data_IF_483298739686
#
_entry.id   IF_483298739686
#
_cell.length_a   1.000
_cell.length_b   1.000
_cell.length_c   1.000
_cell.angle_alpha   90.00
_cell.angle_beta   90.00
_cell.angle_gamma   90.00
#
_symmetry.space_group_name_H-M   'P 1'
#
loop_
_entity.id
_entity.type
_entity.pdbx_description
1 polymer ?
#
# COMPACT_ATOMS: atom_id res chain seq x y z
N UNK A 1 8.40 3.45 25.68
CA UNK A 1 8.05 3.67 24.28
C UNK A 1 7.23 3.44 23.84
N UNK A 2 6.04 4.11 23.48
CA UNK A 2 5.03 3.58 22.95
C UNK A 2 5.38 3.30 21.13
N UNK A 3 4.34 2.04 20.80
CA UNK A 3 4.58 1.52 18.98
C UNK A 3 3.25 1.03 19.02
N UNK A 4 2.97 1.89 17.85
CA UNK A 4 1.41 1.63 16.99
C UNK A 4 2.16 1.12 15.52
N UNK A 5 0.78 -0.15 15.37
CA UNK A 5 0.94 -0.56 14.04
C UNK A 5 0.32 0.34 12.83
N UNK A 6 1.20 0.49 12.30
CA UNK A 6 0.64 1.15 10.88
C UNK A 6 0.51 0.96 9.55
N UNK A 7 0.68 0.15 9.34
CA UNK A 7 0.74 -0.41 8.03
C UNK A 7 1.54 -2.16 7.46
N UNK A 8 0.92 -2.85 6.85
CA UNK A 8 1.36 -3.57 6.07
C UNK A 8 1.32 -3.67 4.78
N UNK A 9 2.43 -3.94 4.46
CA UNK A 9 2.63 -3.79 2.78
C UNK A 9 3.07 -5.48 1.81
N UNK A 10 2.37 -4.97 0.94
CA UNK A 10 1.76 -6.54 0.52
C UNK A 10 2.41 -6.28 -1.44
N UNK A 11 3.87 -6.98 -2.13
CA UNK A 11 3.86 -6.97 -3.33
C UNK A 11 3.07 -8.12 -3.79
N UNK A 12 2.57 -7.82 -5.15
CA UNK A 12 1.45 -8.67 -6.15
C UNK A 12 1.76 -8.13 -7.63
N UNK A 13 1.95 -8.86 -8.31
CA UNK A 13 1.90 -8.76 -10.14
C UNK A 13 0.81 -8.20 -10.25
N UNK A 14 -0.24 -7.76 -9.94
CA UNK A 14 -1.75 -6.75 -10.26
C UNK A 14 -2.29 -6.43 -9.24
N UNK A 15 -1.50 -5.23 -8.68
CA UNK A 15 -2.00 -4.81 -7.21
C UNK A 15 -3.64 -4.40 -7.40
N UNK A 16 -4.05 -3.92 -8.75
CA UNK A 16 -5.40 -3.47 -8.99
C UNK A 16 -6.63 -4.85 -9.06
N UNK A 17 -6.05 -6.09 -8.91
CA UNK A 17 -6.70 -7.29 -8.86
C UNK A 17 -6.82 -7.58 -7.31
N UNK A 18 -5.59 -7.28 -6.88
CA UNK A 18 -5.54 -7.54 -5.11
C UNK A 18 -6.57 -6.25 -4.27
N UNK A 19 -6.02 -5.15 -4.52
CA UNK A 19 -7.18 -4.04 -3.57
C UNK A 19 -8.87 -4.40 -4.29
N UNK A 20 -9.18 -4.86 -5.25
CA UNK A 20 -10.60 -5.29 -5.65
C UNK A 20 -11.11 -5.37 -4.57
N UNK A 21 -10.51 -7.15 -4.47
CA UNK A 21 -10.36 -8.69 -3.80
C UNK A 21 -10.30 -7.98 -2.37
N UNK A 22 -9.62 -7.02 -1.71
CA UNK A 22 -9.44 -6.65 -0.65
C UNK A 22 -10.52 -5.78 0.21
N UNK A 23 -11.12 -4.91 -0.99
CA UNK A 23 -12.39 -3.91 -1.06
C UNK A 23 -13.94 -4.50 -1.16
N UNK A 24 -14.01 -5.84 -1.63
CA UNK A 24 -15.04 -6.70 -2.30
C UNK A 24 -15.27 -7.20 -0.64
N UNK A 25 -14.10 -7.86 -0.22
CA UNK A 25 -14.34 -9.11 0.40
C UNK A 25 -14.10 -8.18 2.19
N UNK A 26 -13.15 -7.80 2.65
CA UNK A 26 -12.96 -7.24 3.73
C UNK A 26 -13.48 -5.94 3.97
N UNK A 27 -14.31 -5.41 3.25
CA UNK A 27 -14.49 -4.01 3.30
C UNK A 27 -13.56 -2.53 3.47
N UNK A 28 -12.39 -2.82 2.98
CA UNK A 28 -11.04 -2.08 3.04
C UNK A 28 -11.52 -0.82 2.09
N UNK A 29 -11.23 0.49 2.58
CA UNK A 29 -11.56 1.29 1.92
C UNK A 29 -10.71 2.26 0.92
N UNK A 30 -10.13 2.39 -0.14
CA UNK A 30 -8.91 3.11 -0.47
C UNK A 30 -8.42 4.27 -0.14
N UNK A 31 -7.16 4.74 0.10
CA UNK A 31 -6.57 5.94 0.43
C UNK A 31 -5.93 6.79 -0.84
N UNK A 32 -6.57 7.59 -1.37
CA UNK A 32 -5.88 8.35 -2.45
C UNK A 32 -5.40 9.04 -1.97
N UNK A 33 -3.86 9.15 -2.79
CA UNK A 33 -4.12 9.08 -4.50
C UNK A 33 -3.40 7.70 -4.83
N UNK A 34 -3.75 6.75 -5.97
CA UNK A 34 -2.85 6.03 -6.27
C UNK A 34 -1.42 6.57 -6.52
N UNK A 35 -0.17 5.48 -5.70
CA UNK A 35 1.22 5.87 -6.01
C UNK A 35 1.76 5.18 -7.02
N UNK A 36 2.97 6.10 -7.56
CA UNK A 36 3.50 5.64 -8.79
C UNK A 36 4.90 6.18 -8.62
N UNK A 37 5.73 5.67 -7.82
CA UNK A 37 7.06 6.06 -7.70
C UNK A 37 7.93 5.64 -8.69
N UNK A 38 8.90 6.42 -9.23
CA UNK A 38 9.95 5.54 -9.45
C UNK A 38 11.22 7.19 -9.34
N UNK A 39 12.15 6.83 -9.71
CA UNK A 39 13.46 7.55 -9.82
C UNK A 39 14.39 6.87 -8.87
N UNK A 40 15.90 7.81 -8.89
CA UNK A 40 17.18 7.42 -8.35
C UNK A 40 16.82 7.19 -6.64
N UNK A 41 16.46 7.88 -6.20
CA UNK A 41 15.79 7.91 -4.88
C UNK A 41 15.70 6.65 -4.19
N UNK A 42 14.76 5.69 -5.05
CA UNK A 42 13.37 5.05 -4.89
C UNK A 42 15.02 3.68 -5.25
N UNK A 43 15.89 3.57 -6.23
CA UNK A 43 16.25 2.88 -6.51
C UNK A 43 17.81 3.12 -5.00
N UNK A 44 18.09 3.61 -4.67
CA UNK A 44 18.77 3.89 -3.41
C UNK A 44 18.09 3.24 -1.92
N UNK A 45 16.78 3.53 -2.67
CA UNK A 45 16.40 3.75 -0.63
C UNK A 45 15.76 2.02 -0.80
N UNK A 46 15.31 1.10 -1.95
CA UNK A 46 14.97 -0.14 -2.28
C UNK A 46 16.42 -0.73 -2.41
N UNK A 47 17.34 -0.60 -3.13
CA UNK A 47 18.25 -1.23 -3.93
C UNK A 47 18.03 -1.75 -4.87
N UNK A 48 17.08 -1.99 -5.66
CA UNK A 48 16.80 -2.51 -7.08
C UNK A 48 16.69 -1.06 -7.56
N UNK A 49 17.84 -1.59 -8.75
CA UNK A 49 18.25 -0.67 -10.08
C UNK A 49 16.92 -0.66 -10.93
N UNK A 50 16.61 0.39 -11.46
CA UNK A 50 15.10 0.99 -12.00
C UNK A 50 13.87 0.73 -11.60
N UNK A 51 13.75 0.97 -9.87
CA UNK A 51 12.45 0.70 -9.30
C UNK A 51 11.73 1.32 -9.57
N UNK A 52 10.64 0.78 -9.71
CA UNK A 52 9.26 1.29 -9.96
C UNK A 52 7.88 0.56 -9.15
N UNK A 53 7.40 1.40 -8.26
CA UNK A 53 6.53 1.31 -7.75
C UNK A 53 4.78 1.72 -8.10
N UNK A 54 3.87 1.17 -8.16
CA UNK A 54 2.58 1.44 -8.64
C UNK A 54 1.98 0.66 -7.56
N UNK A 55 0.40 1.63 -7.07
CA UNK A 55 -0.34 1.15 -5.93
C UNK A 55 -1.03 2.06 -5.26
N UNK A 56 -1.83 1.14 -3.86
CA UNK A 56 -2.73 1.89 -3.37
C UNK A 56 -2.42 1.68 -2.07
N UNK A 57 -2.89 2.91 -0.92
CA UNK A 57 -2.96 2.26 0.25
C UNK A 57 -4.96 2.30 0.80
N UNK A 58 -4.63 0.93 1.30
CA UNK A 58 -6.06 0.94 1.79
C UNK A 58 -6.38 0.67 3.24
N UNK A 59 -7.43 1.07 3.84
CA UNK A 59 -7.97 2.04 5.29
C UNK A 59 -8.68 0.49 5.55
N UNK A 60 -8.10 -0.28 6.61
CA UNK A 60 -9.01 -1.45 7.11
C UNK A 60 -10.00 -0.82 8.16
N UNK A 61 -11.18 -1.67 7.64
CA UNK A 61 -12.13 -1.93 8.36
C UNK A 61 -12.11 -1.79 9.89
N UNK A 62 -13.21 -1.03 10.79
CA UNK A 62 -13.29 -0.91 12.62
C UNK A 62 -12.30 0.01 12.67
N UNK A 63 -11.70 0.88 11.85
CA UNK A 63 -10.81 1.92 12.85
C UNK A 63 -11.52 3.23 12.34
N UNK A 64 -10.55 3.52 13.22
CA UNK A 64 -10.98 5.57 12.36
C UNK A 64 -10.05 6.07 11.34
N UNK A 65 -9.79 7.08 11.05
CA UNK A 65 -9.06 8.07 10.16
C UNK A 65 -7.46 7.59 9.98
N UNK A 66 -7.49 7.60 11.47
CA UNK A 66 -5.99 7.66 11.73
C UNK A 66 -5.26 5.67 12.06
N UNK A 67 -6.77 4.94 11.58
CA UNK A 67 -6.35 3.72 11.78
C UNK A 67 -4.78 3.04 10.68
N UNK A 68 -4.84 1.58 11.00
CA UNK A 68 -3.69 1.16 10.04
C UNK A 68 -3.74 0.70 8.73
N UNK A 69 -3.41 0.65 7.71
CA UNK A 69 -3.73 0.32 6.36
C UNK A 69 -3.06 -0.68 5.78
N UNK A 70 -3.12 -1.34 4.77
CA UNK A 70 -3.01 -2.14 4.00
C UNK A 70 -1.99 -1.27 2.43
N UNK A 71 -0.94 -1.66 2.40
CA UNK A 71 -0.33 -1.01 1.12
C UNK A 71 -0.19 -1.97 -0.10
N UNK A 72 -0.67 -2.07 -0.92
CA UNK A 72 -0.66 -3.41 -1.94
C UNK A 72 0.04 -2.57 -2.97
N UNK A 73 1.66 -3.09 -3.47
CA UNK A 73 2.22 -2.29 -4.82
C UNK A 73 2.68 -3.75 -5.72
N UNK A 74 2.68 -3.25 -6.86
CA UNK A 74 3.51 -4.17 -7.50
C UNK A 74 4.84 -3.35 -8.03
#
# INVERSE_FOLDING_TARGET
MKVKYAHTNIITKDWKKLADFYELVFSCTPVPPERDQKGSWLDKGTGVLNAHLQGMHLRLPGYDDNGPTLEIYQ
#
